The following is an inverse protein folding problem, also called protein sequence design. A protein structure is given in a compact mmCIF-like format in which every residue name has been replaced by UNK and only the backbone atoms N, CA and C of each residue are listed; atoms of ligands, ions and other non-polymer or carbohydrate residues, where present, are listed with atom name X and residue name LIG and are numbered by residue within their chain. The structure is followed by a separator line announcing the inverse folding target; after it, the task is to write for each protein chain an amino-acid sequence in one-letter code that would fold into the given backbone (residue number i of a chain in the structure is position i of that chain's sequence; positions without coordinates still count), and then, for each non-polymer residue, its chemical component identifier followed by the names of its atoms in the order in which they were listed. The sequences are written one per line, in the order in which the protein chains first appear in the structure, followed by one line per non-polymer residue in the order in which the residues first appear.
data_IF_710004289768
#
_entry.id   IF_710004289768
#
_cell.length_a   1.000
_cell.length_b   1.000
_cell.length_c   1.000
_cell.angle_alpha   90.00
_cell.angle_beta   90.00
_cell.angle_gamma   90.00
#
_symmetry.space_group_name_H-M   'P 1'
#
loop_
_entity.id
_entity.type
_entity.pdbx_description
1 polymer ?
#
# COMPACT_ATOMS: atom_id res chain seq x y z
N UNK A 1 -26.58 -26.35 12.67
CA UNK A 1 -25.44 -26.08 12.97
C UNK A 1 -25.19 -24.31 12.49
N UNK A 2 -25.45 -23.29 13.72
CA UNK A 2 -25.45 -22.14 14.15
C UNK A 2 -23.73 -22.00 14.25
N UNK A 3 -23.28 -21.41 12.57
CA UNK A 3 -21.93 -20.67 12.76
C UNK A 3 -21.94 -19.62 13.94
N UNK A 4 -21.10 -19.08 15.04
CA UNK A 4 -21.76 -17.92 15.34
C UNK A 4 -19.91 -17.23 15.50
N UNK A 5 -20.62 -15.91 14.58
CA UNK A 5 -19.86 -15.02 14.46
C UNK A 5 -19.29 -14.21 15.17
N UNK A 6 -17.79 -14.72 15.50
CA UNK A 6 -17.08 -13.83 17.01
C UNK A 6 -17.05 -12.20 16.41
N UNK A 7 -17.63 -11.48 16.88
CA UNK A 7 -17.78 -9.94 16.90
C UNK A 7 -16.62 -9.63 17.75
N UNK A 8 -15.45 -9.51 17.14
CA UNK A 8 -14.17 -8.61 18.19
C UNK A 8 -15.06 -6.97 18.41
N UNK A 9 -15.09 -7.32 19.69
CA UNK A 9 -15.80 -5.91 20.13
C UNK A 9 -14.82 -4.97 20.93
N UNK A 10 -13.62 -5.35 20.75
CA UNK A 10 -12.96 -3.79 21.17
C UNK A 10 -13.45 -3.07 20.92
N UNK A 11 -13.73 -1.95 21.25
CA UNK A 11 -13.50 -0.60 21.17
C UNK A 11 -12.29 -0.20 21.25
N UNK A 12 -11.72 0.46 20.04
CA UNK A 12 -10.24 1.40 19.98
C UNK A 12 -10.99 2.31 20.69
N UNK A 13 -9.64 2.66 21.57
CA UNK A 13 -9.99 4.03 22.24
C UNK A 13 -9.93 5.18 21.71
N UNK A 14 -11.72 6.08 21.58
CA UNK A 14 -11.11 7.11 20.97
C UNK A 14 -10.63 8.22 21.10
N UNK A 15 -9.65 8.11 21.16
CA UNK A 15 -8.35 8.98 21.28
C UNK A 15 -6.62 9.10 21.30
N UNK A 16 -6.83 8.51 19.96
CA UNK A 16 -5.57 8.36 19.38
C UNK A 16 -5.33 10.06 18.68
N UNK A 17 -4.69 10.62 19.33
CA UNK A 17 -4.20 11.85 18.86
C UNK A 17 -2.92 11.77 18.31
N UNK A 18 -3.64 12.30 16.70
CA UNK A 18 -2.28 12.16 15.83
C UNK A 18 -1.22 12.89 15.61
N UNK A 19 -0.50 12.33 15.33
CA UNK A 19 1.47 13.38 15.95
C UNK A 19 0.74 14.61 14.50
N UNK A 20 1.49 15.73 14.93
CA UNK A 20 1.41 16.50 13.49
C UNK A 20 2.38 16.47 11.76
N UNK A 21 2.99 14.76 12.07
CA UNK A 21 3.48 14.67 11.02
C UNK A 21 2.24 13.70 10.72
N UNK A 22 1.55 12.80 11.43
CA UNK A 22 0.24 12.12 10.75
C UNK A 22 -0.94 13.17 10.52
N UNK A 23 -1.17 13.86 11.30
CA UNK A 23 -2.19 15.05 10.64
C UNK A 23 -1.17 15.80 9.43
N UNK A 24 -0.19 15.83 9.24
CA UNK A 24 -0.13 16.80 7.73
C UNK A 24 0.13 15.70 6.63
N UNK A 25 -0.19 14.37 7.15
CA UNK A 25 0.02 13.37 5.87
C UNK A 25 -1.13 13.02 5.23
N UNK A 26 -2.57 12.92 6.42
CA UNK A 26 -3.55 12.91 6.24
C UNK A 26 -4.56 13.59 5.52
N UNK A 27 -3.93 15.39 5.86
CA UNK A 27 -4.87 16.39 5.29
C UNK A 27 -4.11 16.44 3.97
N UNK A 28 -3.00 15.97 3.74
CA UNK A 28 -2.19 16.22 2.25
C UNK A 28 -3.23 15.43 1.31
N UNK A 29 -3.53 14.01 2.13
CA UNK A 29 -4.20 12.74 1.20
C UNK A 29 -5.88 13.21 0.84
N UNK A 30 -6.28 13.94 1.80
CA UNK A 30 -7.24 14.62 1.77
C UNK A 30 -7.47 15.59 0.88
N UNK A 31 -6.46 16.28 0.44
CA UNK A 31 -6.48 17.69 -0.28
C UNK A 31 -6.32 16.37 -2.10
N UNK A 32 -5.75 15.48 -1.81
CA UNK A 32 -5.03 14.58 -3.60
C UNK A 32 -3.77 15.46 -3.62
N UNK A 33 -3.18 16.12 -2.42
CA UNK A 33 -1.60 16.18 -2.89
C UNK A 33 -1.44 15.06 -2.39
N UNK A 34 -0.06 14.27 -3.81
CA UNK A 34 0.29 12.85 -3.78
C UNK A 34 1.44 13.42 -4.40
N UNK A 35 3.07 12.82 -4.88
CA UNK A 35 3.30 12.81 -3.05
C UNK A 35 3.20 14.11 -2.50
N UNK A 36 3.30 13.56 -1.52
CA UNK A 36 3.60 15.09 -0.48
C UNK A 36 5.05 15.89 -0.48
N UNK A 37 4.76 16.85 0.01
CA UNK A 37 6.54 17.08 -0.06
C UNK A 37 7.09 16.75 1.30
N UNK A 38 8.28 16.71 0.79
CA UNK A 38 9.83 16.56 1.58
C UNK A 38 9.89 17.43 2.61
N UNK A 39 9.87 16.97 4.45
CA UNK A 39 9.93 17.65 5.34
C UNK A 39 11.59 18.12 5.26
N UNK A 40 11.95 17.34 4.72
CA UNK A 40 13.70 17.52 5.15
C UNK A 40 14.32 17.37 6.28
N UNK A 41 14.12 16.73 6.69
CA UNK A 41 14.25 15.27 8.28
C UNK A 41 13.94 13.77 7.35
N UNK A 42 15.05 13.33 7.23
CA UNK A 42 15.24 11.67 6.27
C UNK A 42 13.85 11.03 6.87
N UNK A 43 13.95 10.83 8.47
CA UNK A 43 13.08 9.73 9.09
C UNK A 43 12.03 10.27 8.65
N UNK A 44 11.19 11.80 9.21
CA UNK A 44 9.88 12.20 9.20
C UNK A 44 9.85 12.34 7.73
N UNK A 45 10.44 11.93 6.45
CA UNK A 45 10.42 11.99 5.02
C UNK A 45 9.38 10.27 5.09
N UNK A 46 10.62 9.32 5.32
CA UNK A 46 9.92 7.87 5.32
C UNK A 46 8.81 7.75 5.65
N UNK A 47 8.66 8.32 7.11
CA UNK A 47 6.89 8.03 7.55
C UNK A 47 6.12 8.77 6.51
N UNK A 48 6.38 10.03 6.47
CA UNK A 48 5.03 11.10 5.87
C UNK A 48 5.21 10.50 4.59
N UNK A 49 6.20 9.71 3.55
CA UNK A 49 6.11 9.23 2.16
C UNK A 49 5.12 7.34 2.34
N UNK A 50 5.76 6.97 3.61
CA UNK A 50 4.52 5.57 3.56
C UNK A 50 3.30 5.86 3.72
N UNK A 51 3.32 6.87 4.64
CA UNK A 51 1.72 7.05 5.11
C UNK A 51 0.80 7.17 3.93
N UNK A 52 1.27 8.44 3.07
CA UNK A 52 0.80 8.41 2.04
C UNK A 52 0.82 7.39 1.08
N UNK A 53 1.40 6.53 0.93
CA UNK A 53 1.28 5.68 0.10
C UNK A 53 0.08 4.50 0.37
N UNK A 54 -0.11 4.31 1.53
CA UNK A 54 -0.35 3.22 2.32
C UNK A 54 -2.54 3.85 2.32
N UNK A 55 -2.16 5.46 2.84
CA UNK A 55 -3.83 6.21 2.40
C UNK A 55 -4.28 5.88 0.82
N UNK A 56 -2.98 6.38 -0.26
CA UNK A 56 -3.54 6.08 -1.45
C UNK A 56 -3.42 4.62 -2.02
N UNK A 57 -2.69 3.80 -1.76
CA UNK A 57 -3.29 2.45 -2.11
C UNK A 57 -4.83 2.12 -1.84
N UNK A 58 -4.97 1.95 -0.03
CA UNK A 58 -6.60 1.67 1.01
C UNK A 58 -7.48 2.62 -0.40
N UNK A 59 -7.42 4.13 -0.86
CA UNK A 59 -8.22 4.67 -1.77
C UNK A 59 -8.16 3.94 -2.82
N UNK A 60 -7.14 3.50 -4.24
CA UNK A 60 -7.27 2.63 -4.71
C UNK A 60 -7.99 1.15 -4.85
N UNK A 61 -7.82 0.68 -3.82
CA UNK A 61 -8.58 -0.67 -3.27
C UNK A 61 -9.97 -0.42 -2.85
N UNK A 62 -10.33 0.50 -2.50
CA UNK A 62 -11.99 0.72 -2.42
C UNK A 62 -12.60 1.03 -3.84
N UNK A 63 -11.96 1.72 -4.75
CA UNK A 63 -11.94 2.41 -5.83
C UNK A 63 -12.61 1.31 -6.61
N UNK A 64 -11.79 -0.01 -6.98
CA UNK A 64 -11.30 -0.65 -7.93
C UNK A 64 -12.60 -1.94 -7.44
N UNK A 65 -13.37 -2.25 -8.40
CA UNK A 65 -14.37 -3.24 -7.91
C UNK A 65 -13.87 -4.88 -7.93
N UNK A 66 -14.20 -5.80 -6.83
CA UNK A 66 -13.94 -7.05 -6.94
C UNK A 66 -14.03 -7.61 -8.68
N UNK A 67 -13.46 -7.89 -9.41
CA UNK A 67 -13.51 -8.17 -10.74
C UNK A 67 -12.81 -8.13 -11.70
N UNK A 68 -11.98 -9.34 -11.71
CA UNK A 68 -10.38 -9.41 -12.65
C UNK A 68 -10.98 -10.60 -13.43
N UNK A 69 -10.65 -10.37 -14.93
CA UNK A 69 -10.79 -11.76 -15.92
C UNK A 69 -9.38 -13.07 -15.71
N UNK A 70 -9.62 -13.68 -14.85
CA UNK A 70 -8.40 -14.63 -14.42
C UNK A 70 -7.81 -15.29 -15.68
N UNK A 71 -8.47 -15.27 -16.97
CA UNK A 71 -7.95 -16.45 -18.01
C UNK A 71 -6.93 -15.97 -18.92
N UNK A 72 -6.37 -14.13 -18.74
CA UNK A 72 -5.30 -13.90 -19.30
C UNK A 72 -4.59 -13.09 -18.25
N UNK A 73 -4.19 -13.30 -17.15
CA UNK A 73 -3.27 -12.39 -16.23
C UNK A 73 -2.25 -13.09 -15.83
N UNK A 74 -0.95 -12.54 -15.45
CA UNK A 74 0.33 -13.11 -15.03
C UNK A 74 0.08 -13.35 -13.50
N UNK A 75 0.75 -14.37 -13.15
CA UNK A 75 0.88 -15.05 -12.02
C UNK A 75 2.10 -14.57 -10.98
N UNK A 76 1.49 -14.39 -9.72
CA UNK A 76 2.50 -14.42 -8.24
C UNK A 76 3.45 -15.59 -8.17
N UNK A 77 4.34 -15.43 -7.47
CA UNK A 77 5.29 -16.74 -6.94
C UNK A 77 3.96 -17.87 -6.43
N UNK A 78 3.13 -16.97 -5.46
CA UNK A 78 1.70 -17.84 -4.93
C UNK A 78 1.10 -18.35 -5.77
N UNK A 79 1.21 -18.19 -6.74
CA UNK A 79 -0.30 -18.56 -8.04
C UNK A 79 -1.09 -17.86 -7.58
N UNK A 80 -1.70 -16.81 -6.87
CA UNK A 80 -2.31 -15.49 -7.18
C UNK A 80 -2.01 -14.51 -8.41
N UNK A 81 -3.37 -13.73 -8.53
CA UNK A 81 -3.27 -13.21 -9.87
C UNK A 81 -2.73 -12.47 -9.80
N UNK A 82 -2.11 -11.30 -10.73
CA UNK A 82 -1.58 -9.76 -10.81
C UNK A 82 -2.81 -8.97 -11.81
N UNK A 83 -3.12 -8.69 -10.55
CA UNK A 83 -4.42 -7.02 -11.36
C UNK A 83 -3.57 -5.69 -11.76
N UNK A 84 -4.48 -5.44 -12.32
CA UNK A 84 -4.58 -4.00 -13.05
C UNK A 84 -4.26 -3.07 -11.80
N UNK A 85 -4.50 -3.08 -10.40
CA UNK A 85 -4.79 -2.74 -9.39
C UNK A 85 -3.26 -2.98 -8.56
N UNK A 86 -2.70 -4.27 -8.52
CA UNK A 86 -1.38 -4.44 -8.29
C UNK A 86 -0.15 -3.63 -8.67
N UNK A 87 -0.66 -3.57 -9.91
CA UNK A 87 0.31 -3.21 -11.34
C UNK A 87 0.53 -1.43 -10.67
N UNK A 88 -0.92 -0.44 -10.55
CA UNK A 88 -1.10 0.62 -10.34
C UNK A 88 -0.45 1.24 -9.18
N UNK A 89 -0.66 0.27 -7.92
CA UNK A 89 -0.54 0.72 -6.84
C UNK A 89 0.94 0.36 -6.56
N UNK A 90 2.02 0.01 -7.50
CA UNK A 90 3.24 -0.58 -7.39
C UNK A 90 4.22 0.91 -8.19
N UNK A 91 3.49 1.19 -9.60
CA UNK A 91 3.78 2.10 -9.82
C UNK A 91 3.41 3.54 -9.18
N UNK A 92 2.58 3.89 -8.50
CA UNK A 92 2.59 4.52 -7.32
C UNK A 92 3.95 4.65 -6.59
N UNK A 93 3.94 3.87 -5.64
CA UNK A 93 4.98 3.49 -5.01
C UNK A 93 6.12 4.12 -5.28
N UNK A 94 6.63 3.39 -6.63
CA UNK A 94 8.33 3.80 -7.28
C UNK A 94 7.91 5.26 -7.71
N UNK A 95 6.70 5.67 -8.10
CA UNK A 95 7.33 7.11 -8.29
C UNK A 95 7.35 8.13 -6.84
N UNK A 96 6.11 7.60 -5.79
CA UNK A 96 6.82 8.38 -5.03
C UNK A 96 7.91 8.43 -3.86
N UNK A 97 7.99 7.09 -4.21
CA UNK A 97 9.77 6.80 -3.48
C UNK A 97 10.82 7.39 -3.98
N UNK A 98 11.12 7.51 -5.72
CA UNK A 98 11.48 8.05 -6.70
C UNK A 98 11.64 9.78 -6.41
N UNK A 99 10.71 10.42 -5.83
CA UNK A 99 10.80 11.84 -5.52
C UNK A 99 11.55 12.10 -4.08
N UNK A 100 11.22 10.98 -3.36
CA UNK A 100 11.82 11.23 -1.85
C UNK A 100 13.54 10.77 -1.37
N UNK A 101 13.34 9.73 -2.43
CA UNK A 101 14.66 8.72 -1.85
C UNK A 101 14.98 8.21 -3.30
N UNK A 102 15.30 9.12 -4.37
CA UNK A 102 16.14 8.49 -5.36
C UNK A 102 17.59 7.52 -5.65
N UNK A 103 17.66 7.50 -4.28
CA UNK A 103 19.06 6.65 -4.56
C UNK A 103 18.48 5.26 -3.46
N UNK A 104 17.33 5.37 -2.97
CA UNK A 104 16.60 4.03 -2.57
C UNK A 104 16.39 2.76 -4.05
N UNK A 105 16.43 1.66 -3.40
CA UNK A 105 16.13 0.65 -4.53
C UNK A 105 14.92 0.40 -4.13
N UNK A 106 14.49 -0.63 -4.95
CA UNK A 106 12.59 -1.08 -4.87
C UNK A 106 12.81 -2.10 -5.25
N UNK A 107 12.03 -2.88 -4.43
CA UNK A 107 12.17 -5.10 -4.64
C UNK A 107 10.41 -4.81 -4.54
N UNK A 108 9.46 -4.66 -5.87
CA UNK A 108 8.66 -5.32 -5.53
C UNK A 108 8.03 -6.28 -6.32
N UNK A 109 7.03 -6.86 -6.08
CA UNK A 109 6.66 -8.27 -6.16
C UNK A 109 6.33 -8.87 -7.28
N UNK A 110 5.70 -7.26 -8.39
CA UNK A 110 5.20 -7.80 -9.69
C UNK A 110 6.68 -7.15 -10.37
N UNK A 111 6.85 -5.98 -10.52
CA UNK A 111 7.69 -5.33 -11.12
C UNK A 111 9.42 -5.81 -10.42
N UNK A 112 9.62 -6.75 -9.34
CA UNK A 112 10.84 -6.90 -9.31
C UNK A 112 11.89 -6.03 -9.03
N UNK A 113 13.20 -6.57 -8.96
CA UNK A 113 14.11 -5.43 -8.38
C UNK A 113 15.77 -6.38 -7.89
N UNK A 114 16.22 -5.70 -7.59
CA UNK A 114 17.69 -6.55 -7.42
C UNK A 114 18.26 -5.68 -5.81
N UNK A 115 17.74 -6.24 -4.96
CA UNK A 115 18.72 -5.62 -3.69
C UNK A 115 20.11 -5.27 -3.72
N UNK A 116 20.41 -3.79 -3.67
CA UNK A 116 21.53 -3.19 -3.25
C UNK A 116 22.72 -3.98 -2.40
N UNK A 117 23.59 -3.54 -2.61
CA UNK A 117 24.92 -4.34 -1.76
C UNK A 117 25.17 -2.86 -0.64
N UNK A 118 24.46 -1.75 -0.82
CA UNK A 118 24.88 -0.84 0.37
C UNK A 118 23.58 0.13 -0.22
N UNK A 119 23.29 0.95 0.82
CA UNK A 119 22.27 1.78 0.48
C UNK A 119 20.56 1.13 1.20
N UNK A 120 19.72 2.37 0.95
CA UNK A 120 18.45 1.92 0.96
C UNK A 120 17.80 1.34 0.33
N UNK A 121 17.19 0.30 0.89
CA UNK A 121 16.09 -0.53 0.08
C UNK A 121 14.89 -0.55 0.50
N UNK A 122 13.78 -0.67 -0.27
CA UNK A 122 12.52 -0.85 0.06
C UNK A 122 11.82 -2.21 -0.54
N UNK A 123 11.26 -3.01 -0.32
CA UNK A 123 10.16 -3.97 -0.87
C UNK A 123 8.78 -3.98 -0.30
N UNK A 124 8.10 -4.13 -1.35
CA UNK A 124 6.77 -3.72 -1.75
C UNK A 124 6.10 -4.55 -1.88
N UNK A 125 4.58 -5.03 -1.01
CA UNK A 125 3.18 -6.03 -2.14
C UNK A 125 2.31 -4.77 -2.09
N UNK A 126 2.10 -5.21 -3.30
CA UNK A 126 1.36 -3.79 -3.48
C UNK A 126 -0.19 -4.35 -3.03
N UNK A 127 -0.79 -5.32 -2.82
CA UNK A 127 -1.70 -6.40 -2.61
C UNK A 127 -1.54 -7.50 -2.57
N UNK A 128 -1.22 -7.34 -1.07
CA UNK A 128 -0.94 -9.08 0.02
C UNK A 128 -3.06 -9.53 -0.33
N UNK A 129 -2.83 -11.00 -0.59
CA UNK A 129 -4.50 -11.38 -0.24
C UNK A 129 -5.07 -11.25 -1.61
N UNK A 130 -4.31 -11.07 -3.01
CA UNK A 130 -4.78 -10.70 -4.18
C UNK A 130 -6.46 -11.66 -4.18
N UNK A 131 -5.94 -12.89 -3.80
CA UNK A 131 -7.47 -13.82 -4.07
C UNK A 131 -8.27 -13.65 -3.52
N UNK A 132 -8.09 -13.64 -2.02
CA UNK A 132 -9.77 -12.36 -1.30
C UNK A 132 -9.96 -11.07 -1.64
N UNK A 133 -9.33 -10.50 -2.53
CA UNK A 133 -9.87 -9.32 -2.79
C UNK A 133 -10.56 -9.81 -4.48
N UNK A 134 -9.86 -10.64 -5.04
CA UNK A 134 -10.69 -10.99 -6.41
C UNK A 134 -12.33 -11.80 -5.88
N UNK A 135 -12.23 -12.30 -5.12
CA UNK A 135 -13.08 -13.41 -4.49
C UNK A 135 -14.15 -12.50 -3.84
N UNK A 136 -13.87 -11.09 -3.20
CA UNK A 136 -14.80 -10.17 -2.42
C UNK A 136 -14.99 -11.01 -0.88
N UNK A 137 -14.18 -12.13 -0.89
CA UNK A 137 -14.70 -12.82 0.39
C UNK A 137 -13.87 -12.40 1.84
N UNK A 138 -12.28 -11.41 1.69
CA UNK A 138 -11.43 -11.47 2.92
C UNK A 138 -11.29 -10.30 2.66
N UNK A 139 -10.22 -9.46 3.54
CA UNK A 139 -9.39 -8.59 3.70
C UNK A 139 -8.61 -8.76 2.88
N UNK A 140 -7.89 -7.35 1.95
CA UNK A 140 -6.57 -7.37 1.24
C UNK A 140 -5.60 -5.79 2.19
N UNK A 141 -4.54 -6.38 1.75
CA UNK A 141 -3.39 -4.94 2.60
C UNK A 141 -2.42 -4.23 1.31
N UNK A 142 -1.73 -3.21 1.61
CA UNK A 142 -0.84 -3.15 0.97
C UNK A 142 0.31 -3.45 2.06
N UNK A 143 1.79 -3.93 1.88
CA UNK A 143 3.01 -3.58 3.16
C UNK A 143 4.16 -3.29 1.53
#
# INVERSE_FOLDING_TARGET
MQVRRKRCSQRLDDSMTLTPLESSALASFRRGDFPPQPTGDERSDWIQVGLAIALNAARLLRGSGPSVDVAEVDLKSDGSPVTELDRRVEEMVRTALADFHPEAAIVGEEGGGELPTDGPAVAIDPVDGTWAYISGTGTAATT
#
